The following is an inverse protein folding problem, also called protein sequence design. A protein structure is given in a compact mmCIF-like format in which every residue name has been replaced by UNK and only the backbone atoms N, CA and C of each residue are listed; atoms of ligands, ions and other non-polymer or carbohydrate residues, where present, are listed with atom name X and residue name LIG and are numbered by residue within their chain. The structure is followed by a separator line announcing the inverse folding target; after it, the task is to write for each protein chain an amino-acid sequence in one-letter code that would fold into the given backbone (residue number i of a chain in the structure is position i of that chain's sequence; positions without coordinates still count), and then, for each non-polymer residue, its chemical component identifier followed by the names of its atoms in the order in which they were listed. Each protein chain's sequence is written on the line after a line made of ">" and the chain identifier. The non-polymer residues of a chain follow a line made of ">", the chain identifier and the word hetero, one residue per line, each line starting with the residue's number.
data_IF_047936565305
#
_entry.id   IF_047936565305
#
_cell.length_a   1.000
_cell.length_b   1.000
_cell.length_c   1.000
_cell.angle_alpha   90.00
_cell.angle_beta   90.00
_cell.angle_gamma   90.00
#
_symmetry.space_group_name_H-M   'P 1'
#
loop_
_entity.id
_entity.type
_entity.pdbx_description
1 polymer ?
#
# COMPACT_ATOMS: atom_id res chain seq x y z
N UNK A 1 -29.67 14.20 47.36
CA UNK A 1 -30.36 14.00 46.13
C UNK A 1 -29.55 14.05 45.07
N UNK A 2 -28.57 12.99 44.68
CA UNK A 2 -28.37 12.97 43.72
C UNK A 2 -28.54 12.36 42.57
N UNK A 3 -28.46 13.04 41.33
CA UNK A 3 -28.75 12.25 40.37
C UNK A 3 -27.62 12.59 38.57
N UNK A 4 -26.49 13.18 39.06
CA UNK A 4 -25.79 13.42 37.68
C UNK A 4 -25.85 11.96 36.44
N UNK A 5 -26.53 11.41 35.77
CA UNK A 5 -26.78 10.05 35.42
C UNK A 5 -25.03 10.65 33.78
N UNK A 6 -24.23 9.86 34.02
CA UNK A 6 -23.05 9.86 33.47
C UNK A 6 -23.78 9.31 31.96
N UNK A 7 -23.16 10.57 31.15
CA UNK A 7 -23.45 10.21 29.47
C UNK A 7 -22.42 9.27 29.32
N UNK A 8 -22.61 8.14 28.35
CA UNK A 8 -21.89 7.26 28.17
C UNK A 8 -20.94 7.95 26.70
N UNK A 9 -19.23 8.24 27.21
CA UNK A 9 -18.79 9.44 26.13
C UNK A 9 -18.11 8.09 25.28
N UNK A 10 -18.62 7.36 24.27
CA UNK A 10 -18.47 6.13 23.45
C UNK A 10 -17.77 7.49 22.21
N UNK A 11 -16.14 7.77 22.45
CA UNK A 11 -15.65 8.59 21.47
C UNK A 11 -15.63 7.74 20.74
N UNK A 12 -15.82 7.43 19.72
CA UNK A 12 -15.51 6.32 18.02
C UNK A 12 -14.37 7.15 18.24
N UNK A 13 -13.02 6.59 18.12
CA UNK A 13 -12.30 6.78 17.44
C UNK A 13 -12.14 7.22 15.91
N UNK A 14 -11.62 8.25 15.00
CA UNK A 14 -12.40 7.83 13.72
C UNK A 14 -10.95 7.42 13.27
N UNK A 15 -11.18 6.48 12.21
CA UNK A 15 -9.93 5.54 11.30
C UNK A 15 -9.55 6.51 11.05
N UNK A 16 -8.50 6.76 11.43
CA UNK A 16 -7.41 7.73 10.33
C UNK A 16 -7.41 8.13 9.44
N UNK A 17 -7.08 8.97 8.54
CA UNK A 17 -6.79 9.43 7.07
C UNK A 17 -6.15 7.83 6.48
N UNK A 18 -6.90 7.06 5.87
CA UNK A 18 -5.97 5.80 5.51
C UNK A 18 -4.95 6.14 4.19
N UNK A 19 -3.56 6.07 4.01
CA UNK A 19 -2.59 6.82 3.41
C UNK A 19 -2.55 5.85 2.45
N UNK A 20 -2.12 6.07 1.14
CA UNK A 20 -1.75 5.25 0.22
C UNK A 20 -2.29 4.62 -0.45
N UNK A 21 -2.19 3.46 -1.14
CA UNK A 21 -2.85 2.67 -2.62
C UNK A 21 -4.06 1.14 -2.23
N UNK A 22 -4.59 1.20 -2.32
CA UNK A 22 -5.25 0.09 -1.48
C UNK A 22 -4.36 -1.26 -1.67
N UNK A 23 -4.41 -1.80 -0.55
CA UNK A 23 -4.09 -2.94 -0.24
C UNK A 23 -5.23 -4.47 -1.00
N UNK A 24 -3.83 -4.96 -1.89
CA UNK A 24 -4.30 -5.68 -2.83
C UNK A 24 -4.04 -5.39 -4.19
N UNK A 25 -4.25 -3.75 -4.88
CA UNK A 25 -4.37 -3.37 -5.61
C UNK A 25 -3.33 -3.62 -6.57
N UNK A 26 -3.60 -4.00 -8.07
CA UNK A 26 -2.12 -3.73 -8.89
C UNK A 26 -1.82 -2.06 -9.08
N UNK A 27 -0.39 -2.09 -8.77
CA UNK A 27 0.46 -1.09 -9.26
C UNK A 27 1.13 -1.34 -10.14
N UNK A 28 1.38 -0.11 -10.98
CA UNK A 28 2.65 0.23 -12.25
C UNK A 28 3.94 1.13 -11.24
N UNK A 29 5.13 0.65 -11.70
CA UNK A 29 6.31 0.89 -11.00
C UNK A 29 6.69 2.11 -11.85
N UNK A 30 6.94 3.30 -11.56
CA UNK A 30 7.48 4.45 -11.72
C UNK A 30 9.37 5.00 -11.73
N UNK A 31 9.58 4.06 -11.06
CA UNK A 31 11.22 3.96 -10.58
C UNK A 31 11.93 3.68 -11.80
N UNK A 32 12.85 4.35 -12.38
CA UNK A 32 13.60 3.63 -13.34
C UNK A 32 14.39 3.01 -13.39
N UNK A 33 15.36 3.20 -11.76
CA UNK A 33 16.42 2.07 -11.71
C UNK A 33 15.51 0.88 -10.98
N UNK A 34 14.33 0.52 -11.19
CA UNK A 34 13.77 -0.63 -10.37
C UNK A 34 13.72 -1.44 -11.59
N UNK A 35 13.89 -2.72 -11.45
CA UNK A 35 14.16 -4.18 -12.29
C UNK A 35 12.42 -4.19 -13.18
N UNK A 36 11.48 -3.88 -12.00
CA UNK A 36 10.14 -3.96 -12.42
C UNK A 36 9.73 -2.16 -12.55
N UNK A 37 10.33 -1.06 -13.39
CA UNK A 37 10.43 -0.29 -14.32
C UNK A 37 9.22 -0.25 -15.46
N UNK A 38 7.85 0.28 -14.98
CA UNK A 38 6.37 -0.23 -16.01
C UNK A 38 6.38 -0.97 -15.62
N UNK A 39 6.46 -2.71 -15.11
CA UNK A 39 5.99 -3.54 -14.86
C UNK A 39 4.78 -3.59 -13.46
N UNK A 40 3.77 -4.92 -14.06
CA UNK A 40 2.27 -4.30 -12.55
C UNK A 40 2.88 -5.03 -11.37
N UNK A 41 2.58 -5.27 -10.03
CA UNK A 41 2.99 -5.57 -9.20
C UNK A 41 1.36 -5.59 -8.55
N UNK A 42 1.45 -6.27 -7.30
CA UNK A 42 0.37 -6.66 -6.76
C UNK A 42 0.89 -5.79 -5.03
N UNK A 43 0.28 -5.20 -4.28
CA UNK A 43 0.58 -4.62 -3.20
C UNK A 43 -0.19 -5.41 -2.33
N UNK A 44 1.27 -5.89 -1.61
CA UNK A 44 1.02 -7.28 0.03
C UNK A 44 0.43 -5.90 0.99
N UNK A 45 1.35 -4.80 1.31
CA UNK A 45 1.40 -4.29 2.68
C UNK A 45 1.32 -2.99 2.25
N UNK A 46 0.96 -2.18 2.99
CA UNK A 46 1.26 -0.39 2.71
C UNK A 46 1.23 -0.07 4.57
N UNK A 47 2.66 0.29 4.86
CA UNK A 47 2.94 0.69 6.40
C UNK A 47 2.21 2.01 6.42
N UNK A 48 1.32 2.12 7.28
CA UNK A 48 0.78 3.67 7.73
C UNK A 48 1.86 4.33 8.77
N UNK A 49 2.62 4.03 9.36
CA UNK A 49 4.05 4.47 9.94
C UNK A 49 4.40 5.83 9.33
N UNK A 50 4.54 7.07 9.50
CA UNK A 50 4.90 8.29 8.78
C UNK A 50 6.46 8.26 9.02
N UNK A 51 6.73 7.76 10.09
CA UNK A 51 8.35 7.47 9.83
C UNK A 51 9.04 6.82 8.65
N UNK A 52 7.89 5.98 7.73
CA UNK A 52 8.35 4.85 6.71
C UNK A 52 8.38 5.54 5.65
N UNK A 53 9.74 5.58 5.25
CA UNK A 53 9.76 6.31 3.85
C UNK A 53 9.57 5.80 2.33
N UNK A 54 9.30 4.28 2.37
CA UNK A 54 8.87 3.52 1.19
C UNK A 54 7.90 2.30 2.04
N UNK A 55 6.60 3.17 2.33
CA UNK A 55 5.13 2.73 3.19
C UNK A 55 4.60 1.22 1.89
N UNK A 56 5.11 1.07 1.04
CA UNK A 56 4.36 0.43 -0.10
C UNK A 56 5.53 -0.70 -0.62
N UNK A 57 4.76 -2.05 0.27
CA UNK A 57 5.74 -3.05 -0.13
C UNK A 57 4.90 -3.92 -1.12
N UNK A 58 5.39 -4.46 -2.74
CA UNK A 58 4.56 -4.57 -3.83
C UNK A 58 5.38 -6.17 -3.86
N UNK A 59 5.15 -7.30 -4.34
CA UNK A 59 4.87 -8.36 -4.92
C UNK A 59 5.11 -8.37 -6.21
N UNK A 60 5.87 -9.28 -6.65
CA UNK A 60 6.25 -9.68 -8.24
C UNK A 60 5.44 -11.17 -8.78
N UNK A 61 5.64 -11.34 -9.91
CA UNK A 61 5.46 -12.80 -10.57
C UNK A 61 7.14 -13.02 -11.04
N UNK A 62 7.89 -12.00 -11.52
CA UNK A 62 9.14 -12.40 -12.08
C UNK A 62 10.05 -12.18 -10.99
N UNK A 63 11.12 -12.27 -10.25
CA UNK A 63 12.52 -12.11 -9.54
C UNK A 63 13.68 -11.31 -10.38
N UNK A 64 14.16 -10.77 -9.22
CA UNK A 64 14.72 -9.96 -9.89
C UNK A 64 16.12 -10.38 -9.92
N UNK A 65 17.32 -9.71 -10.26
CA UNK A 65 19.23 -10.46 -10.41
C UNK A 65 19.36 -10.92 -8.86
N UNK A 66 18.53 -10.65 -7.79
CA UNK A 66 19.21 -10.94 -6.50
C UNK A 66 18.12 -12.25 -6.27
N UNK A 67 17.25 -12.42 -7.02
CA UNK A 67 16.34 -13.64 -6.71
C UNK A 67 15.13 -13.04 -5.89
N UNK A 68 14.76 -11.95 -5.94
CA UNK A 68 14.09 -11.59 -4.67
C UNK A 68 12.60 -11.14 -5.66
N UNK A 69 11.42 -10.96 -5.18
CA UNK A 69 10.21 -10.61 -6.02
C UNK A 69 9.53 -9.39 -5.20
N UNK A 70 9.95 -8.99 -4.20
CA UNK A 70 9.36 -8.23 -2.73
C UNK A 70 9.97 -6.83 -2.84
N UNK A 71 9.42 -5.57 -3.00
CA UNK A 71 10.19 -4.49 -3.00
C UNK A 71 9.80 -3.50 -2.00
N UNK A 72 10.34 -2.51 -0.99
CA UNK A 72 9.28 -0.91 -1.23
C UNK A 72 9.55 0.01 -1.94
N UNK A 73 8.28 0.55 -1.89
CA UNK A 73 8.29 1.76 -2.97
C UNK A 73 7.52 2.78 -2.19
N UNK A 74 8.11 4.17 -2.64
CA UNK A 74 7.29 5.32 -2.22
C UNK A 74 6.03 5.47 -2.65
N UNK A 75 5.36 6.25 -2.09
CA UNK A 75 3.61 6.07 -2.83
C UNK A 75 3.94 7.50 -4.00
N UNK A 76 5.01 8.45 -4.21
CA UNK A 76 5.12 8.89 -5.73
C UNK A 76 5.61 8.14 -6.59
N UNK A 77 5.73 7.44 -6.35
CA UNK A 77 6.67 5.73 -6.85
C UNK A 77 5.98 4.75 -7.73
N UNK A 78 4.69 4.85 -6.90
CA UNK A 78 3.21 3.70 -7.69
C UNK A 78 2.74 4.34 -8.03
N UNK A 79 2.12 3.91 -9.18
CA UNK A 79 0.76 4.58 -9.56
C UNK A 79 -0.48 3.51 -9.78
N UNK A 80 -1.84 3.49 -9.18
CA UNK A 80 -2.87 2.45 -9.37
C UNK A 80 -3.12 1.85 -10.79
N UNK A 81 -3.10 0.46 -11.22
CA UNK A 81 -2.75 -0.07 -12.55
C UNK A 81 -4.22 -0.51 -12.11
N UNK A 82 -4.95 -0.67 -12.96
CA UNK A 82 -5.81 -1.53 -13.46
C UNK A 82 -5.41 -3.03 -13.21
N UNK A 83 -5.62 -4.54 -12.63
CA UNK A 83 -5.06 -5.65 -13.00
C UNK A 83 -5.01 -6.28 -14.19
N UNK A 84 -3.83 -6.73 -14.47
CA UNK A 84 -3.52 -7.20 -16.30
C UNK A 84 -4.14 -7.55 -17.00
N UNK A 85 -4.94 -7.46 -17.32
CA UNK A 85 -6.03 -8.02 -18.69
C UNK A 85 -5.29 -9.94 -18.95
N UNK A 86 -6.60 -10.34 -18.77
CA UNK A 86 -5.92 -12.33 -19.15
C UNK A 86 -5.43 -11.97 -20.51
N UNK A 87 -3.84 -11.76 -20.38
CA UNK A 87 -3.00 -12.04 -22.34
C UNK A 87 -1.84 -11.63 -21.85
N UNK A 88 -1.54 -10.54 -20.84
CA UNK A 88 -0.52 -10.19 -20.71
C UNK A 88 0.49 -10.36 -19.97
N UNK A 89 1.89 -11.57 -19.54
CA UNK A 89 2.16 -12.09 -18.73
C UNK A 89 4.03 -11.59 -19.09
#
# INVERSE_FOLDING_TARGET
>A
MFNQSGRPTWRWKAKGPWVGPKKGSWVKILRPESYWFQTRGQVVNVNQKPEVKYPVTVKFDRVNYANVNTNGFALWEVIEAPAPGPGEV
#
